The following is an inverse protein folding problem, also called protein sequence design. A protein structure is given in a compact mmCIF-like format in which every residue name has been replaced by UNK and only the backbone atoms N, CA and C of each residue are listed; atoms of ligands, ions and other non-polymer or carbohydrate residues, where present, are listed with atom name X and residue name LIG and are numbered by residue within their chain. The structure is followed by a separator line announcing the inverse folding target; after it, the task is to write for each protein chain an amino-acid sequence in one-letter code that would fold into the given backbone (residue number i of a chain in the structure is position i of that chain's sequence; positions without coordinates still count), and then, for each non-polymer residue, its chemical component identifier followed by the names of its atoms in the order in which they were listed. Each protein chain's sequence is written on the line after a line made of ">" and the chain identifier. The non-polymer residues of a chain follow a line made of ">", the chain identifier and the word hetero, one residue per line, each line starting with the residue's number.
data_IF_169351111353
#
_entry.id   IF_169351111353
#
_cell.length_a   1.000
_cell.length_b   1.000
_cell.length_c   1.000
_cell.angle_alpha   90.00
_cell.angle_beta   90.00
_cell.angle_gamma   90.00
#
_symmetry.space_group_name_H-M   'P 1'
#
loop_
_entity.id
_entity.type
_entity.pdbx_description
1 polymer ?
#
# COMPACT_ATOMS: atom_id res chain seq x y z
N UNK A 1 -17.22 1.36 14.50
CA UNK A 1 -17.58 -0.11 14.17
C UNK A 1 -17.55 -0.76 14.91
N UNK A 2 -16.83 -1.04 15.83
CA UNK A 2 -16.68 -1.94 17.09
C UNK A 2 -17.94 -1.78 17.58
N UNK A 3 -18.93 -0.67 17.86
CA UNK A 3 -20.26 -0.83 18.59
C UNK A 3 -21.19 -0.97 17.34
N UNK A 4 -20.78 -1.54 16.47
CA UNK A 4 -21.95 -1.59 15.43
C UNK A 4 -22.78 -0.83 14.47
N UNK A 5 -21.78 0.18 14.59
CA UNK A 5 -21.94 1.82 14.04
C UNK A 5 -21.67 1.18 12.28
N UNK A 6 -22.01 1.92 11.10
CA UNK A 6 -21.71 1.68 9.79
C UNK A 6 -20.84 3.24 9.98
N UNK A 7 -19.92 2.66 9.09
CA UNK A 7 -18.69 3.61 8.71
C UNK A 7 -18.46 3.85 7.93
N UNK A 8 -18.51 5.01 6.95
CA UNK A 8 -18.13 4.71 5.40
C UNK A 8 -17.06 6.35 5.38
N UNK A 9 -16.05 5.96 5.10
CA UNK A 9 -14.95 4.35 4.73
C UNK A 9 -14.71 3.86 5.73
N UNK A 10 -14.66 2.72 6.03
CA UNK A 10 -14.41 1.89 7.33
C UNK A 10 -13.04 1.94 8.00
N UNK A 11 -12.60 2.77 8.96
CA UNK A 11 -11.06 3.05 9.21
C UNK A 11 -10.25 1.80 9.29
N UNK A 12 -10.77 0.34 9.47
CA UNK A 12 -9.77 -0.97 9.08
C UNK A 12 -9.33 -1.24 8.19
N UNK A 13 -9.88 -0.72 6.94
CA UNK A 13 -9.36 -0.85 5.53
C UNK A 13 -8.01 -0.11 5.51
N UNK A 14 -7.68 1.32 6.19
CA UNK A 14 -7.04 2.01 6.00
C UNK A 14 -5.62 1.44 5.45
N UNK A 15 -5.03 0.46 6.20
CA UNK A 15 -4.32 -0.46 5.74
C UNK A 15 -3.64 -0.99 4.07
N UNK A 16 -5.12 -0.85 3.24
CA UNK A 16 -5.14 -0.44 1.94
C UNK A 16 -4.81 0.81 0.95
N UNK A 17 -4.61 1.78 1.90
CA UNK A 17 -4.29 3.15 1.13
C UNK A 17 -2.44 3.07 0.95
N UNK A 18 -1.86 2.07 1.05
CA UNK A 18 -0.54 1.57 0.53
C UNK A 18 -0.76 1.60 -0.37
N UNK A 19 0.08 2.20 -1.52
CA UNK A 19 0.17 2.00 -3.25
C UNK A 19 0.93 0.59 -4.05
N UNK A 20 1.39 0.55 -3.19
CA UNK A 20 2.10 -0.95 -3.70
C UNK A 20 1.16 -2.28 -3.07
N UNK A 21 1.09 -2.17 -1.96
CA UNK A 21 -0.19 -3.20 -2.08
C UNK A 21 -1.48 -3.45 -2.79
N UNK A 22 -1.97 -2.10 -2.12
CA UNK A 22 -3.05 -1.87 -3.71
C UNK A 22 -3.15 -2.66 -5.34
N UNK A 23 -1.68 -1.80 -5.74
CA UNK A 23 -1.13 -2.60 -7.34
C UNK A 23 -0.91 -4.09 -7.08
N UNK A 24 -0.26 -5.17 -6.09
CA UNK A 24 -0.49 -6.45 -5.95
C UNK A 24 -1.91 -6.88 -6.32
N UNK A 25 -2.70 -6.62 -5.01
CA UNK A 25 -3.91 -6.67 -5.41
C UNK A 25 -4.91 -6.34 -6.65
N UNK A 26 -4.30 -4.53 -7.57
CA UNK A 26 -5.21 -4.92 -9.02
C UNK A 26 -4.64 -5.89 -9.83
N UNK A 27 -3.20 -6.06 -10.10
CA UNK A 27 -2.67 -7.07 -10.50
C UNK A 27 -3.46 -8.54 -10.27
N UNK A 28 -3.62 -9.08 -9.23
CA UNK A 28 -4.23 -10.37 -8.82
C UNK A 28 -5.58 -10.63 -9.22
N UNK A 29 -6.37 -9.19 -9.46
CA UNK A 29 -7.65 -9.22 -9.76
C UNK A 29 -7.79 -9.11 -11.21
N UNK A 30 -7.11 -9.31 -12.15
CA UNK A 30 -6.74 -8.44 -13.18
C UNK A 30 -7.01 -7.68 -13.97
N UNK A 31 -7.17 -6.37 -13.04
CA UNK A 31 -6.76 -5.26 -13.40
C UNK A 31 -5.62 -4.73 -13.59
N UNK A 32 -5.63 -4.05 -14.75
CA UNK A 32 -4.21 -3.41 -15.72
C UNK A 32 -3.86 -2.37 -14.52
N UNK A 33 -2.33 -2.46 -14.00
CA UNK A 33 -1.94 -1.45 -13.61
C UNK A 33 -0.29 -1.62 -14.06
N UNK A 34 0.33 0.13 -14.20
CA UNK A 34 1.50 0.00 -14.42
C UNK A 34 2.69 -0.93 -13.74
N UNK A 35 3.46 -1.15 -14.22
CA UNK A 35 5.06 -2.26 -13.65
C UNK A 35 5.31 -1.12 -12.12
N UNK A 36 5.19 -2.01 -11.21
CA UNK A 36 5.25 -1.09 -10.21
C UNK A 36 6.79 -1.92 -9.23
N UNK A 37 7.72 -1.09 -8.38
CA UNK A 37 9.15 -1.49 -7.99
C UNK A 37 8.75 -0.56 -6.56
N UNK A 38 8.76 -1.08 -5.55
CA UNK A 38 9.17 -0.47 -4.16
C UNK A 38 10.32 -0.46 -3.92
N UNK A 39 10.68 0.92 -3.60
CA UNK A 39 12.00 1.31 -3.24
C UNK A 39 12.38 1.41 -2.19
N UNK A 40 13.45 1.28 -1.31
CA UNK A 40 13.94 1.21 -0.03
C UNK A 40 13.48 2.65 0.22
N UNK A 41 14.11 3.17 1.54
CA UNK A 41 14.29 4.74 1.77
C UNK A 41 15.30 4.73 1.62
N UNK A 42 15.84 6.04 1.42
CA UNK A 42 17.15 6.33 1.06
C UNK A 42 18.00 6.82 1.86
N UNK A 43 17.44 7.33 2.79
CA UNK A 43 17.87 7.75 4.63
C UNK A 43 17.09 7.14 5.43
N UNK A 44 17.85 6.69 6.42
CA UNK A 44 17.31 5.96 7.92
C UNK A 44 17.45 7.08 9.01
N UNK A 45 16.26 6.68 10.13
CA UNK A 45 16.56 7.80 11.26
C UNK A 45 17.78 6.83 12.15
N UNK A 46 18.04 7.98 13.09
CA UNK A 46 18.97 7.73 14.04
C UNK A 46 18.69 6.67 14.94
N UNK A 47 19.75 5.62 14.91
CA UNK A 47 19.77 4.26 15.49
C UNK A 47 19.33 2.90 13.98
N UNK A 48 19.32 3.51 12.91
CA UNK A 48 19.41 2.10 12.26
C UNK A 48 20.80 2.29 11.77
N UNK A 49 21.55 0.73 11.96
CA UNK A 49 22.27 0.42 11.58
C UNK A 49 22.30 -0.71 10.08
N UNK A 50 23.79 -1.13 9.83
CA UNK A 50 24.03 -2.18 9.18
C UNK A 50 23.13 -3.39 9.73
N UNK A 51 23.38 -3.75 10.56
CA UNK A 51 22.53 -4.57 11.59
C UNK A 51 21.11 -5.12 10.93
N UNK A 52 20.74 -3.46 11.28
CA UNK A 52 19.04 -3.58 10.86
C UNK A 52 18.76 -3.70 9.39
N UNK A 53 19.74 -3.22 8.41
CA UNK A 53 19.62 -3.10 6.99
C UNK A 53 20.20 -4.79 6.31
N UNK A 54 20.31 -5.73 6.73
CA UNK A 54 21.00 -7.19 6.76
C UNK A 54 20.13 -7.96 5.34
N UNK A 55 19.14 -7.62 5.62
CA UNK A 55 18.08 -8.42 4.47
C UNK A 55 17.68 -7.70 3.32
N UNK A 56 18.48 -6.47 3.02
CA UNK A 56 18.44 -5.42 2.29
C UNK A 56 19.73 -5.74 1.28
N UNK A 57 19.42 -5.53 0.00
CA UNK A 57 20.49 -6.05 -0.84
C UNK A 57 21.75 -4.93 -1.15
N UNK A 58 22.57 -4.21 -1.31
CA UNK A 58 22.78 -3.00 -1.33
C UNK A 58 24.64 -3.45 -2.62
N UNK A 59 25.16 -2.68 -3.44
CA UNK A 59 23.84 -1.94 -4.23
C UNK A 59 22.41 -2.24 -4.62
N UNK A 60 22.07 -1.56 -4.92
CA UNK A 60 20.62 -1.80 -5.56
C UNK A 60 20.76 -1.92 -7.30
N UNK A 61 19.88 -3.31 -7.98
CA UNK A 61 20.27 -2.98 -8.91
C UNK A 61 19.29 -2.44 -9.79
N UNK A 62 20.03 -1.05 -10.19
CA UNK A 62 19.14 -0.15 -10.74
C UNK A 62 19.05 -0.39 -12.32
N UNK A 63 20.01 -1.31 -12.95
CA UNK A 63 19.71 -1.74 -14.61
C UNK A 63 18.57 -2.68 -14.46
N UNK A 64 18.40 -3.82 -13.60
CA UNK A 64 17.15 -4.45 -13.68
C UNK A 64 16.15 -4.04 -13.09
N UNK A 65 15.82 -2.39 -12.33
CA UNK A 65 14.98 -1.97 -12.02
C UNK A 65 14.33 -0.95 -12.90
N UNK A 66 15.51 -0.48 -14.09
CA UNK A 66 14.66 0.28 -15.18
C UNK A 66 14.45 -0.25 -16.48
N UNK A 67 15.23 -1.26 -16.24
CA UNK A 67 14.79 -2.68 -17.40
C UNK A 67 13.22 -3.21 -17.31
N UNK A 68 13.16 -3.37 -16.11
CA UNK A 68 11.47 -3.48 -15.73
C UNK A 68 10.50 -2.57 -15.98
N UNK A 69 10.88 -1.17 -15.34
CA UNK A 69 9.82 -0.52 -15.11
C UNK A 69 9.85 0.08 -16.32
N UNK A 70 10.65 0.50 -17.05
CA UNK A 70 10.81 1.08 -18.55
C UNK A 70 11.44 2.74 -17.91
N UNK A 71 11.78 3.72 -18.81
CA UNK A 71 11.61 5.12 -18.82
C UNK A 71 11.22 5.67 -19.93
N UNK A 72 10.43 6.73 -20.35
CA UNK A 72 10.31 7.20 -18.74
C UNK A 72 9.44 6.78 -17.39
N UNK A 73 10.01 7.04 -16.35
CA UNK A 73 9.27 6.69 -15.28
C UNK A 73 8.34 7.67 -14.07
N UNK A 74 7.38 7.64 -12.97
CA UNK A 74 7.21 8.08 -11.64
C UNK A 74 8.01 7.90 -10.90
N UNK A 75 8.58 8.68 -10.34
CA UNK A 75 9.10 7.81 -8.87
C UNK A 75 8.25 9.11 -7.59
N UNK A 76 6.93 8.62 -7.08
CA UNK A 76 6.26 8.79 -5.51
C UNK A 76 6.37 8.09 -4.93
N UNK A 77 6.02 8.21 -3.30
CA UNK A 77 5.81 7.84 -2.02
C UNK A 77 4.64 6.70 -2.17
N UNK A 78 5.21 5.74 -1.60
CA UNK A 78 3.94 4.63 -1.62
C UNK A 78 2.77 4.91 -1.21
N UNK A 79 2.90 5.92 0.06
CA UNK A 79 1.75 6.59 0.88
C UNK A 79 1.61 7.87 0.79
N UNK A 80 0.35 8.43 1.07
CA UNK A 80 0.25 10.25 0.72
C UNK A 80 -0.60 10.02 -0.23
N UNK A 81 -0.42 11.66 -0.77
CA UNK A 81 -1.59 12.14 -1.92
C UNK A 81 -1.06 13.70 -2.03
N UNK A 82 -1.89 14.19 -2.81
CA UNK A 82 -1.76 15.63 -2.99
C UNK A 82 -0.34 16.39 -3.96
N UNK A 83 0.35 15.37 -4.93
CA UNK A 83 1.37 15.24 -5.72
C UNK A 83 2.41 15.48 -5.15
N UNK A 84 2.67 15.41 -3.59
CA UNK A 84 3.77 15.81 -3.03
C UNK A 84 5.17 15.07 -3.27
N UNK A 85 6.53 15.03 -3.82
CA UNK A 85 7.27 14.37 -3.78
C UNK A 85 7.12 13.28 -5.46
N UNK A 86 6.26 13.78 -6.19
CA UNK A 86 6.10 13.00 -6.90
C UNK A 86 7.00 13.61 -8.01
N UNK A 87 7.81 12.79 -8.89
CA UNK A 87 8.57 13.11 -10.21
C UNK A 87 8.44 12.32 -11.28
N UNK A 88 8.34 12.85 -12.81
CA UNK A 88 8.81 12.29 -13.69
C UNK A 88 10.15 12.02 -14.09
N UNK A 89 10.89 11.14 -14.32
CA UNK A 89 11.91 10.79 -14.15
C UNK A 89 12.26 10.01 -15.86
N UNK A 90 13.42 10.82 -16.67
CA UNK A 90 13.32 10.20 -17.85
C UNK A 90 14.56 9.40 -18.45
N UNK A 91 15.71 9.49 -17.02
CA UNK A 91 17.07 8.38 -17.38
C UNK A 91 17.28 8.20 -15.81
N UNK A 92 18.39 7.05 -15.88
CA UNK A 92 18.88 6.72 -14.70
C UNK A 92 19.68 7.81 -13.43
N UNK A 93 20.50 9.06 -14.50
CA UNK A 93 20.71 9.69 -13.57
C UNK A 93 19.85 10.92 -12.83
N UNK A 94 18.60 11.29 -13.44
CA UNK A 94 17.62 12.03 -12.91
C UNK A 94 16.75 11.08 -11.89
N UNK A 95 16.32 9.87 -12.14
CA UNK A 95 15.82 9.05 -11.06
C UNK A 95 17.35 9.47 -9.87
N UNK A 96 18.36 8.88 -9.96
CA UNK A 96 19.09 9.13 -8.74
C UNK A 96 19.19 10.57 -8.03
N UNK A 97 18.93 11.44 -9.17
CA UNK A 97 18.79 13.02 -8.21
C UNK A 97 17.56 13.16 -7.22
N UNK A 98 16.24 12.47 -8.11
CA UNK A 98 15.09 12.73 -7.24
C UNK A 98 15.04 11.78 -6.62
N UNK A 99 15.65 10.21 -6.47
CA UNK A 99 15.79 9.73 -5.43
C UNK A 99 16.54 9.97 -4.07
N UNK A 100 17.73 10.57 -4.08
CA UNK A 100 18.68 11.31 -3.04
C UNK A 100 17.94 12.35 -2.44
N UNK A 101 16.83 13.07 -2.93
CA UNK A 101 15.79 14.12 -2.56
C UNK A 101 14.76 13.19 -1.60
N UNK A 102 14.55 12.10 -1.84
CA UNK A 102 13.50 11.68 -1.05
C UNK A 102 13.85 11.53 0.60
N UNK A 103 14.83 11.16 0.90
CA UNK A 103 15.09 10.98 2.61
C UNK A 103 14.50 9.83 3.05
N UNK A 104 13.71 9.97 4.13
CA UNK A 104 13.50 8.65 5.07
C UNK A 104 11.95 8.09 4.31
N UNK A 105 11.53 8.85 2.99
CA UNK A 105 10.11 8.35 2.27
C UNK A 105 10.47 6.73 1.68
N UNK A 106 9.87 5.77 1.76
CA UNK A 106 9.55 4.60 0.97
C UNK A 106 9.29 5.63 -0.28
N UNK A 107 9.30 4.81 -1.27
CA UNK A 107 8.98 5.09 -2.90
C UNK A 107 8.70 4.40 -3.51
N UNK A 108 7.56 4.37 -4.49
CA UNK A 108 7.62 3.79 -5.58
C UNK A 108 8.72 4.27 -6.97
N UNK A 109 8.95 3.03 -8.34
CA UNK A 109 9.41 3.88 -9.19
C UNK A 109 8.04 2.95 -9.92
N UNK A 110 7.43 3.75 -10.53
CA UNK A 110 6.42 3.09 -11.87
C UNK A 110 6.68 3.46 -12.83
N UNK A 111 6.02 2.61 -13.99
CA UNK A 111 6.13 3.11 -14.97
C UNK A 111 5.40 4.26 -15.22
N UNK A 112 5.92 5.08 -16.56
CA UNK A 112 4.82 5.91 -16.82
C UNK A 112 3.84 5.40 -18.58
N UNK A 113 2.61 5.60 -17.84
CA UNK A 113 1.74 5.48 -18.67
C UNK A 113 1.25 6.73 -19.95
N UNK A 114 2.44 6.67 -21.02
CA UNK A 114 1.96 7.54 -22.32
C UNK A 114 0.45 7.68 -22.84
N UNK A 115 -0.28 8.34 -21.69
CA UNK A 115 -1.93 8.06 -22.22
C UNK A 115 -2.82 9.31 -22.84
N UNK A 116 -3.68 8.30 -23.92
CA UNK A 116 -4.21 9.27 -25.06
C UNK A 116 -5.71 9.45 -24.33
N UNK A 117 -5.95 9.38 -22.99
CA UNK A 117 -7.31 9.73 -22.20
C UNK A 117 -6.93 9.54 -21.03
N UNK A 118 -7.84 10.05 -20.22
CA UNK A 118 -7.59 9.74 -18.54
C UNK A 118 -9.00 9.99 -18.01
N UNK A 119 -9.30 9.58 -17.16
CA UNK A 119 -10.37 9.35 -16.41
C UNK A 119 -10.42 9.03 -14.86
N UNK A 120 -10.89 9.94 -14.18
CA UNK A 120 -11.32 9.81 -12.93
C UNK A 120 -12.47 9.48 -12.26
N UNK A 121 -12.94 8.26 -11.76
CA UNK A 121 -14.09 7.50 -11.42
C UNK A 121 -14.60 7.58 -9.71
N UNK A 122 -15.65 8.22 -9.83
CA UNK A 122 -16.32 8.05 -8.43
C UNK A 122 -16.94 6.66 -8.17
N UNK A 123 -16.67 6.08 -7.13
CA UNK A 123 -17.63 4.77 -7.03
C UNK A 123 -18.15 4.86 -5.86
N UNK A 124 -19.51 4.84 -5.57
CA UNK A 124 -20.44 5.05 -4.67
C UNK A 124 -21.15 4.00 -4.14
N UNK A 125 -21.12 3.20 -2.74
CA UNK A 125 -21.13 1.99 -2.36
C UNK A 125 -21.05 0.81 -3.34
N UNK A 126 -20.21 0.93 -3.92
CA UNK A 126 -19.56 -0.13 -4.57
C UNK A 126 -20.55 -0.62 -5.77
N UNK A 127 -21.14 0.30 -6.47
CA UNK A 127 -22.30 -0.62 -6.93
C UNK A 127 -22.31 0.82 -8.51
N UNK A 128 -22.83 2.21 -7.96
CA UNK A 128 -22.76 2.76 -8.63
C UNK A 128 -21.70 3.91 -8.96
N UNK A 129 -20.86 3.52 -10.28
CA UNK A 129 -19.95 4.49 -10.90
C UNK A 129 -20.57 6.15 -11.78
N UNK A 130 -19.60 6.98 -11.52
CA UNK A 130 -19.25 8.21 -12.48
C UNK A 130 -18.06 8.14 -12.94
N UNK A 131 -17.87 8.02 -14.14
CA UNK A 131 -16.87 7.87 -15.45
C UNK A 131 -16.30 9.25 -15.68
N UNK A 132 -15.87 10.38 -15.50
CA UNK A 132 -15.72 11.73 -15.58
C UNK A 132 -14.10 11.75 -16.34
N UNK A 133 -14.49 12.56 -17.37
CA UNK A 133 -13.05 12.85 -18.13
C UNK A 133 -11.91 14.09 -16.93
N UNK A 134 -10.66 13.84 -17.24
CA UNK A 134 -10.09 14.19 -15.92
C UNK A 134 -8.57 15.07 -16.87
N UNK A 135 -8.54 16.05 -16.30
CA UNK A 135 -7.14 16.74 -16.91
C UNK A 135 -5.96 16.38 -15.74
N UNK A 136 -5.07 14.95 -15.21
CA UNK A 136 -4.05 15.74 -14.46
C UNK A 136 -2.77 16.27 -14.26
N UNK A 137 -2.39 17.35 -15.70
CA UNK A 137 -1.82 18.47 -15.61
C UNK A 137 -2.34 19.49 -15.20
N UNK A 138 -3.99 19.79 -15.17
CA UNK A 138 -4.06 20.90 -14.87
C UNK A 138 -4.45 20.91 -13.66
N UNK A 139 -4.93 19.85 -13.13
CA UNK A 139 -6.01 18.58 -11.82
C UNK A 139 -7.41 19.48 -11.87
N UNK A 140 -8.08 19.23 -13.38
CA UNK A 140 -9.38 19.71 -13.56
C UNK A 140 -9.98 18.27 -14.12
N UNK A 141 -11.37 18.68 -13.33
CA UNK A 141 -12.56 17.67 -14.04
C UNK A 141 -11.99 18.39 -15.80
N UNK A 142 -12.67 17.76 -16.50
CA UNK A 142 -13.30 18.24 -17.86
C UNK A 142 -14.89 17.58 -18.32
N UNK A 143 -15.85 18.38 -19.12
CA UNK A 143 -16.74 18.33 -19.35
C UNK A 143 -16.96 17.13 -19.89
N UNK A 144 -17.92 16.30 -19.80
CA UNK A 144 -18.37 14.59 -19.50
C UNK A 144 -18.04 14.46 -21.69
N UNK A 145 -18.64 15.69 -22.36
CA UNK A 145 -18.86 15.42 -24.01
C UNK A 145 -17.46 15.66 -24.51
N UNK A 146 -16.43 15.80 -23.36
CA UNK A 146 -14.52 15.20 -23.86
C UNK A 146 -14.29 14.26 -23.38
N UNK A 147 -15.09 12.97 -23.03
CA UNK A 147 -14.75 11.65 -23.03
C UNK A 147 -14.80 10.89 -24.02
N UNK A 148 -13.83 10.95 -24.86
CA UNK A 148 -14.05 10.29 -26.14
C UNK A 148 -13.33 8.98 -26.05
N UNK A 149 -13.98 7.68 -25.61
CA UNK A 149 -13.73 6.45 -25.16
C UNK A 149 -15.08 5.52 -25.49
N UNK A 150 -14.46 4.35 -26.44
CA UNK A 150 -15.66 3.18 -26.76
C UNK A 150 -16.67 2.98 -25.36
N UNK A 151 -17.74 2.44 -25.53
CA UNK A 151 -18.85 1.86 -24.39
C UNK A 151 -18.39 0.87 -23.77
N UNK A 152 -17.35 -0.16 -24.69
CA UNK A 152 -16.78 -1.43 -24.11
C UNK A 152 -15.71 -0.86 -23.07
N UNK A 153 -14.85 -0.31 -23.52
CA UNK A 153 -14.14 0.79 -22.58
C UNK A 153 -14.32 0.83 -20.89
N UNK A 154 -15.72 1.54 -21.63
CA UNK A 154 -16.21 2.42 -20.62
C UNK A 154 -17.24 1.36 -19.59
N UNK A 155 -17.67 0.21 -20.10
CA UNK A 155 -18.43 -0.54 -19.16
C UNK A 155 -17.15 -1.41 -18.69
N UNK A 156 -15.67 -2.00 -19.37
CA UNK A 156 -15.11 -2.20 -18.56
C UNK A 156 -14.25 -1.11 -17.37
N UNK A 157 -14.05 -0.25 -17.68
CA UNK A 157 -13.45 0.94 -16.30
C UNK A 157 -14.46 0.77 -15.24
N UNK A 158 -16.10 0.97 -15.15
CA UNK A 158 -16.95 0.65 -14.40
C UNK A 158 -16.76 -0.44 -13.84
N UNK A 159 -16.43 -1.72 -14.54
CA UNK A 159 -16.25 -3.45 -13.71
C UNK A 159 -14.98 -3.09 -13.20
N UNK A 160 -14.01 -2.65 -13.54
CA UNK A 160 -12.88 -2.37 -12.61
C UNK A 160 -12.93 -1.43 -11.27
N UNK A 161 -13.77 -0.41 -11.83
CA UNK A 161 -13.44 0.49 -10.47
C UNK A 161 -13.98 -0.36 -9.48
N UNK A 162 -15.41 -0.97 -9.83
CA UNK A 162 -16.45 -1.89 -8.63
C UNK A 162 -15.52 -2.72 -8.01
N UNK A 163 -14.90 -3.82 -8.97
CA UNK A 163 -13.99 -5.11 -8.39
C UNK A 163 -12.84 -3.97 -7.38
N UNK A 164 -12.36 -2.92 -7.74
CA UNK A 164 -11.16 -2.44 -7.07
C UNK A 164 -12.09 -2.34 -5.25
N UNK A 165 -12.93 -1.30 -5.87
CA UNK A 165 -13.94 -1.34 -4.20
C UNK A 165 -13.95 -1.89 -3.54
N UNK A 166 -14.77 -2.90 -3.94
CA UNK A 166 -14.89 -4.35 -3.62
C UNK A 166 -14.03 -5.35 -2.69
N UNK A 167 -13.02 -5.27 -3.17
CA UNK A 167 -11.52 -6.12 -3.08
C UNK A 167 -11.42 -5.15 -2.03
N UNK A 168 -10.82 -3.78 -1.89
CA UNK A 168 -10.24 -3.10 -0.79
C UNK A 168 -11.23 -2.61 0.11
N UNK A 169 -13.12 -2.24 -0.13
CA UNK A 169 -13.49 -1.93 0.80
C UNK A 169 -14.37 -1.12 1.12
N UNK A 170 -13.85 -0.39 0.36
CA UNK A 170 -14.61 1.30 0.06
C UNK A 170 -15.68 1.33 -0.40
N UNK A 171 -16.66 2.25 0.30
CA UNK A 171 -17.99 2.58 0.34
C UNK A 171 -18.53 3.97 -0.59
N UNK A 172 -17.02 4.72 -0.60
CA UNK A 172 -17.10 5.65 -1.45
C UNK A 172 -15.91 5.61 -1.87
N UNK A 173 -14.96 6.08 -2.63
CA UNK A 173 -13.65 6.28 -3.56
C UNK A 173 -13.41 7.13 -5.15
N UNK A 174 -12.33 7.25 -5.27
CA UNK A 174 -12.04 7.73 -6.48
C UNK A 174 -11.04 7.06 -7.13
N UNK A 175 -11.35 6.26 -8.58
CA UNK A 175 -10.64 5.64 -8.97
C UNK A 175 -9.38 6.34 -10.31
N UNK A 176 -8.61 6.58 -10.88
CA UNK A 176 -8.03 7.01 -11.47
C UNK A 176 -7.39 5.81 -13.07
N UNK A 177 -7.68 6.08 -13.96
CA UNK A 177 -7.59 5.46 -15.18
C UNK A 177 -6.68 6.35 -15.99
N UNK A 178 -5.32 5.28 -16.22
CA UNK A 178 -4.55 6.19 -17.52
C UNK A 178 -5.46 5.27 -18.81
N UNK A 179 -5.77 5.61 -19.89
CA UNK A 179 -5.71 4.90 -20.92
C UNK A 179 -4.49 5.08 -22.34
N UNK A 180 -4.27 3.93 -22.63
CA UNK A 180 -3.78 3.66 -23.27
C UNK A 180 -3.63 2.57 -24.31
N UNK A 181 -4.16 2.62 -25.73
CA UNK A 181 -3.76 1.30 -26.82
C UNK A 181 -5.00 0.59 -26.01
N UNK A 182 -6.59 1.25 -25.66
CA UNK A 182 -7.77 0.75 -25.30
C UNK A 182 -7.77 -0.20 -24.14
N UNK A 183 -6.41 0.35 -23.53
CA UNK A 183 -6.02 -0.56 -21.97
C UNK A 183 -6.02 0.79 -20.76
N UNK A 184 -7.00 0.74 -19.68
CA UNK A 184 -7.27 1.65 -18.77
C UNK A 184 -6.55 0.98 -17.51
N UNK A 185 -5.44 1.69 -17.15
CA UNK A 185 -4.42 1.42 -16.22
C UNK A 185 -4.63 1.90 -15.16
N UNK A 186 -4.88 1.22 -14.08
CA UNK A 186 -5.51 1.91 -12.79
C UNK A 186 -4.29 2.24 -12.22
N UNK A 187 -4.21 3.82 -11.74
CA UNK A 187 -2.97 4.59 -11.05
C UNK A 187 -3.03 5.03 -10.22
N UNK A 188 -3.74 5.96 -9.87
CA UNK A 188 -4.09 5.86 -7.92
C UNK A 188 -5.50 5.49 -7.73
N UNK A 189 -6.10 4.68 -6.94
CA UNK A 189 -7.74 3.54 -6.76
C UNK A 189 -7.38 3.82 -5.05
N UNK A 190 -6.54 4.68 -4.16
CA UNK A 190 -6.93 4.23 -2.71
C UNK A 190 -7.02 5.61 -2.04
N UNK A 191 -8.48 6.49 -2.61
CA UNK A 191 -8.95 7.45 -1.79
C UNK A 191 -9.85 7.51 -0.51
N UNK A 192 -9.76 7.10 0.43
CA UNK A 192 -10.59 6.69 1.36
C UNK A 192 -11.86 8.08 1.58
N UNK A 193 -10.91 9.47 1.10
CA UNK A 193 -11.39 10.30 1.45
C UNK A 193 -11.94 11.36 0.25
N UNK A 194 -12.02 11.03 -0.92
CA UNK A 194 -11.97 11.64 -2.05
C UNK A 194 -13.24 13.31 -1.85
N UNK A 195 -12.48 14.28 -2.63
CA UNK A 195 -12.81 15.61 -3.21
C UNK A 195 -14.36 15.78 -3.61
N UNK A 196 -15.27 15.74 -3.12
CA UNK A 196 -16.61 15.96 -4.11
C UNK A 196 -17.23 17.88 -3.77
N UNK A 197 -16.21 18.55 -2.96
CA UNK A 197 -16.62 19.89 -3.77
C UNK A 197 -17.10 20.82 -4.71
N UNK A 198 -18.17 21.52 -4.88
CA UNK A 198 -18.85 21.79 -6.23
C UNK A 198 -17.83 22.73 -7.56
N UNK A 199 -16.76 23.48 -6.24
CA UNK A 199 -15.67 23.88 -7.08
C UNK A 199 -14.70 23.18 -7.60
N UNK A 200 -14.49 21.87 -6.83
CA UNK A 200 -13.30 21.21 -7.48
C UNK A 200 -14.12 20.30 -8.58
N UNK A 201 -15.02 19.01 -8.22
CA UNK A 201 -15.92 18.72 -9.12
C UNK A 201 -16.73 19.31 -10.58
N UNK A 202 -17.21 20.21 -9.87
CA UNK A 202 -18.43 21.08 -10.46
C UNK A 202 -19.25 20.79 -10.75
N UNK A 203 -20.58 21.51 -10.95
CA UNK A 203 -22.07 21.15 -10.51
C UNK A 203 -22.61 19.61 -10.90
N UNK A 204 -22.66 19.68 -12.26
CA UNK A 204 -22.90 18.31 -12.92
C UNK A 204 -22.65 16.94 -11.88
N UNK A 205 -21.42 16.97 -11.65
CA UNK A 205 -20.77 15.80 -10.83
C UNK A 205 -20.82 16.07 -9.37
N UNK A 206 -21.19 17.15 -8.60
CA UNK A 206 -21.44 17.56 -7.73
C UNK A 206 -22.78 16.88 -7.43
N UNK A 207 -23.59 17.29 -8.20
CA UNK A 207 -25.00 16.60 -8.16
C UNK A 207 -25.09 15.04 -8.05
N UNK A 208 -24.61 14.52 -9.08
CA UNK A 208 -24.53 13.20 -9.16
C UNK A 208 -23.84 12.52 -7.94
N UNK A 209 -22.99 13.31 -7.46
CA UNK A 209 -21.92 12.13 -6.56
C UNK A 209 -22.90 12.23 -4.89
N UNK A 210 -23.69 13.68 -5.07
CA UNK A 210 -24.33 13.84 -3.66
C UNK A 210 -25.54 12.91 -3.40
N UNK A 211 -26.60 12.65 -4.97
CA UNK A 211 -27.62 11.80 -4.94
C UNK A 211 -27.42 10.93 -4.80
N UNK A 212 -26.11 10.06 -5.56
CA UNK A 212 -25.50 8.40 -5.44
C UNK A 212 -24.93 8.30 -3.79
N UNK A 213 -24.28 9.19 -3.37
CA UNK A 213 -24.34 9.52 -1.52
C UNK A 213 -25.29 9.16 -0.70
N UNK A 214 -26.44 9.79 -1.14
CA UNK A 214 -27.55 9.81 -0.41
C UNK A 214 -28.26 8.79 -0.52
N UNK A 215 -28.77 8.35 -1.83
CA UNK A 215 -28.97 6.43 -2.22
C UNK A 215 -28.32 5.39 -1.15
N UNK A 216 -27.30 5.74 -0.93
CA UNK A 216 -26.06 4.65 -0.43
C UNK A 216 -26.26 4.82 1.62
N UNK A 217 -26.26 5.99 1.72
CA UNK A 217 -26.67 6.11 2.89
C UNK A 217 -28.36 5.97 3.23
N UNK A 218 -29.56 5.72 2.48
CA UNK A 218 -30.34 5.20 2.74
C UNK A 218 -30.54 4.07 2.68
N UNK A 219 -30.14 3.29 1.93
CA UNK A 219 -29.86 2.15 1.33
C UNK A 219 -29.24 1.34 2.81
N UNK A 220 -28.08 2.00 3.12
CA UNK A 220 -27.50 1.16 4.41
C UNK A 220 -28.03 1.47 5.92
N UNK A 221 -28.75 2.55 5.87
CA UNK A 221 -29.33 2.53 6.87
C UNK A 221 -30.78 1.73 6.95
N UNK A 222 -31.37 1.46 6.02
CA UNK A 222 -32.65 0.25 5.88
C UNK A 222 -32.04 -0.91 5.66
N UNK A 223 -31.01 -1.49 4.62
CA UNK A 223 -30.39 -2.92 4.82
C UNK A 223 -29.63 -3.49 5.27
N UNK A 224 -28.08 -2.68 5.46
CA UNK A 224 -27.30 -3.09 5.91
C UNK A 224 -27.22 -3.52 7.43
N UNK A 225 -26.67 -4.73 7.43
CA UNK A 225 -26.91 -5.65 8.69
C UNK A 225 -25.15 -5.41 9.00
N UNK A 226 -24.87 -5.21 10.23
CA UNK A 226 -23.56 -4.56 10.88
C UNK A 226 -22.76 -5.52 11.18
N UNK A 227 -21.94 -6.43 9.85
CA UNK A 227 -21.30 -7.41 10.03
C UNK A 227 -19.64 -6.73 9.91
N UNK A 228 -18.98 -6.80 11.27
CA UNK A 228 -18.01 -6.76 11.05
C UNK A 228 -16.79 -7.89 10.48
N UNK A 229 -16.84 -7.95 9.22
CA UNK A 229 -15.91 -8.42 8.07
C UNK A 229 -14.24 -7.80 8.25
N UNK A 230 -13.80 -8.66 8.71
CA UNK A 230 -12.43 -8.20 9.16
C UNK A 230 -11.72 -8.44 7.67
N UNK A 231 -12.14 -9.35 7.58
CA UNK A 231 -11.02 -10.41 5.97
C UNK A 231 -11.74 -10.21 4.79
N UNK A 232 -12.45 -8.88 4.11
CA UNK A 232 -12.99 -8.65 3.10
C UNK A 232 -12.21 -9.12 2.20
N UNK A 233 -10.90 -8.86 1.89
CA UNK A 233 -9.90 -8.98 0.79
C UNK A 233 -9.34 -10.38 0.88
N UNK A 234 -9.62 -10.82 2.59
CA UNK A 234 -8.74 -12.56 2.03
C UNK A 234 -9.68 -13.32 0.99
N UNK A 235 -10.61 -13.13 0.55
CA UNK A 235 -11.74 -13.66 -0.23
C UNK A 235 -10.36 -13.88 -1.67
N UNK A 236 -10.07 -12.26 -2.10
CA UNK A 236 -9.73 -12.47 -3.33
C UNK A 236 -7.95 -12.53 -3.46
N UNK A 237 -7.35 -12.92 -2.17
CA UNK A 237 -5.89 -13.13 -2.33
C UNK A 237 -5.83 -14.82 -2.04
N UNK A 238 -6.66 -15.27 -1.96
CA UNK A 238 -7.03 -16.95 -1.83
C UNK A 238 -7.86 -17.48 -3.34
N UNK A 239 -8.35 -16.24 -3.57
CA UNK A 239 -9.33 -17.54 -4.84
C UNK A 239 -8.61 -18.05 -6.01
N UNK A 240 -8.18 -19.35 -5.95
CA UNK A 240 -7.90 -19.68 -7.26
C UNK A 240 -7.63 -18.80 -8.24
N UNK A 241 -6.59 -18.23 -9.24
CA UNK A 241 -7.08 -17.99 -10.37
C UNK A 241 -7.62 -18.16 -11.46
N UNK A 242 -8.74 -18.40 -11.81
CA UNK A 242 -9.34 -18.57 -13.24
C UNK A 242 -8.58 -18.63 -13.94
N UNK A 243 -8.23 -19.56 -14.74
CA UNK A 243 -7.33 -20.60 -15.97
C UNK A 243 -6.98 -19.28 -17.36
N UNK A 244 -8.19 -17.94 -17.28
CA UNK A 244 -7.64 -16.86 -18.33
C UNK A 244 -6.71 -15.98 -18.34
N UNK A 245 -6.65 -15.60 -16.54
CA UNK A 245 -5.15 -14.52 -16.67
C UNK A 245 -3.96 -15.17 -16.25
N UNK A 246 -3.66 -16.29 -16.58
CA UNK A 246 -2.41 -16.51 -16.08
C UNK A 246 -1.12 -16.39 -16.91
N UNK A 247 -0.89 -15.68 -18.35
CA UNK A 247 0.04 -14.96 -19.37
C UNK A 247 0.54 -13.92 -19.02
N UNK A 248 -0.34 -13.00 -18.53
CA UNK A 248 0.32 -11.83 -17.90
C UNK A 248 1.35 -11.61 -16.25
N UNK A 249 0.60 -12.60 -15.53
CA UNK A 249 1.47 -12.47 -14.15
C UNK A 249 3.04 -13.27 -14.07
N UNK A 250 3.09 -14.22 -15.50
CA UNK A 250 4.41 -15.10 -14.81
C UNK A 250 6.25 -14.39 -14.78
N UNK A 251 5.92 -13.05 -15.71
CA UNK A 251 7.05 -12.58 -15.68
C UNK A 251 7.68 -11.93 -14.07
N UNK A 252 6.76 -11.69 -12.76
CA UNK A 252 6.67 -10.96 -11.60
C UNK A 252 6.68 -12.22 -10.53
N UNK A 253 5.91 -13.24 -10.81
CA UNK A 253 5.72 -14.19 -10.08
C UNK A 253 6.94 -14.62 -9.48
N UNK A 254 8.16 -15.21 -10.54
CA UNK A 254 9.36 -16.16 -10.13
C UNK A 254 9.87 -15.94 -8.77
N UNK A 255 10.03 -14.44 -8.61
CA UNK A 255 10.93 -14.12 -7.63
C UNK A 255 10.51 -13.94 -6.51
N UNK A 256 9.19 -13.87 -6.49
CA UNK A 256 8.56 -13.40 -4.86
C UNK A 256 8.16 -14.58 -4.44
N UNK A 257 7.78 -16.28 -5.51
CA UNK A 257 7.24 -17.81 -4.76
C UNK A 257 8.72 -18.12 -4.22
N UNK A 258 9.89 -18.21 -4.64
CA UNK A 258 11.18 -18.73 -4.04
C UNK A 258 11.16 -17.64 -2.42
N UNK A 259 11.35 -16.33 -2.53
CA UNK A 259 11.22 -15.96 -1.39
C UNK A 259 10.46 -16.34 -0.19
N UNK A 260 9.22 -16.37 -0.60
CA UNK A 260 7.83 -16.62 0.06
C UNK A 260 7.93 -18.41 0.51
N UNK A 261 8.76 -18.79 -0.46
CA UNK A 261 9.16 -20.70 0.35
C UNK A 261 10.21 -20.69 1.46
N UNK A 262 11.17 -19.59 1.51
CA UNK A 262 12.22 -19.71 1.91
C UNK A 262 11.92 -19.32 3.61
N UNK A 263 11.03 -18.24 3.71
CA UNK A 263 10.57 -17.54 4.70
C UNK A 263 9.37 -18.71 5.22
N UNK A 264 8.54 -19.36 4.52
CA UNK A 264 7.64 -20.55 5.29
C UNK A 264 8.73 -21.60 5.79
N UNK A 265 9.98 -21.93 5.35
CA UNK A 265 10.71 -23.24 5.45
C UNK A 265 11.44 -22.28 6.63
N UNK A 266 12.17 -21.36 7.19
CA UNK A 266 13.01 -21.14 7.92
C UNK A 266 11.61 -20.76 9.31
N UNK A 267 10.37 -20.09 9.23
CA UNK A 267 9.66 -20.29 10.43
C UNK A 267 9.09 -21.52 10.68
N UNK A 268 9.14 -22.84 9.91
CA UNK A 268 8.80 -24.13 10.10
C UNK A 268 10.09 -24.58 11.08
N UNK A 269 11.73 -24.31 10.60
CA UNK A 269 12.54 -24.83 11.45
C UNK A 269 12.77 -24.01 13.07
N UNK A 270 12.03 -22.74 12.78
CA UNK A 270 12.18 -21.67 13.98
C UNK A 270 10.87 -22.91 15.30
N UNK A 271 9.77 -22.80 14.55
CA UNK A 271 8.94 -23.37 14.90
C UNK A 271 9.08 -25.12 15.93
N UNK A 272 10.24 -26.10 14.98
CA UNK A 272 10.48 -27.00 15.42
C UNK A 272 11.36 -26.85 16.47
N UNK A 273 12.31 -25.73 16.49
CA UNK A 273 13.15 -25.55 17.47
C UNK A 273 12.76 -25.19 18.62
N UNK A 274 11.61 -24.58 19.04
CA UNK A 274 10.76 -24.23 19.87
C UNK A 274 9.72 -25.01 20.66
N UNK A 275 9.18 -26.28 19.73
CA UNK A 275 8.59 -26.92 20.52
C UNK A 275 9.28 -28.47 20.69
N UNK A 276 10.57 -28.43 20.45
CA UNK A 276 11.67 -29.42 21.35
C UNK A 276 11.14 -29.42 22.65
N UNK A 277 11.55 -30.90 23.44
CA UNK A 277 10.67 -30.59 24.96
C UNK A 277 12.45 -30.51 25.51
N UNK A 278 12.30 -29.86 26.44
CA UNK A 278 13.87 -29.19 26.74
C UNK A 278 14.25 -29.83 27.82
N UNK A 279 15.44 -30.85 27.51
CA UNK A 279 15.79 -32.38 28.39
C UNK A 279 15.98 -31.56 29.71
N UNK A 280 15.96 -32.16 30.91
CA UNK A 280 16.48 -31.36 32.36
C UNK A 280 17.93 -32.12 32.54
N UNK A 281 18.60 -30.67 32.73
CA UNK A 281 19.87 -30.77 33.07
C UNK A 281 19.93 -31.28 34.44
N UNK A 282 21.26 -32.53 34.22
CA UNK A 282 21.68 -33.41 35.47
C UNK A 282 22.12 -32.30 36.64
N UNK A 283 20.90 -32.50 37.82
CA UNK A 283 22.13 -31.57 38.99
C UNK A 283 23.29 -31.98 39.08
N UNK A 284 24.60 -30.90 39.47
CA UNK A 284 25.42 -30.91 39.62
C UNK A 284 25.77 -30.81 40.95
N UNK A 285 26.23 -32.24 41.35
CA UNK A 285 26.44 -31.98 43.25
C UNK A 285 27.18 -31.20 43.95
N UNK A 286 27.11 -30.32 44.20
CA UNK A 286 28.07 -29.36 44.91
C UNK A 286 28.83 -30.20 46.63
N UNK A 287 29.79 -30.43 46.43
CA UNK A 287 30.39 -30.72 47.76
C UNK A 287 30.56 -29.56 48.70
N UNK A 288 30.45 -29.90 49.53
CA UNK A 288 30.80 -29.05 50.67
C UNK A 288 32.14 -28.41 51.25
N UNK A 289 32.94 -27.80 51.46
CA UNK A 289 33.54 -27.31 52.66
C UNK A 289 33.98 -26.15 52.85
N UNK A 290 34.16 -24.68 53.35
CA UNK A 290 34.41 -25.28 54.87
C UNK A 290 34.78 -23.54 55.10
N UNK A 291 33.89 -23.30 56.13
CA UNK A 291 34.09 -21.46 57.63
C UNK A 291 35.59 -21.33 57.02
N UNK A 292 35.56 -19.84 56.72
CA UNK A 292 36.28 -19.04 57.86
C UNK A 292 35.32 -17.60 57.86
N UNK A 293 35.38 -17.03 59.10
CA UNK A 293 34.67 -15.59 59.55
C UNK A 293 35.86 -14.39 59.09
N UNK A 294 35.62 -13.18 59.33
CA UNK A 294 36.14 -12.22 59.92
C UNK A 294 34.84 -10.67 59.30
N UNK A 295 34.42 -10.78 60.34
CA UNK A 295 33.50 -8.95 60.35
C UNK A 295 34.87 -7.49 60.84
N UNK A 296 34.56 -6.51 61.23
CA UNK A 296 34.23 -5.50 60.32
C UNK A 296 34.97 -4.31 60.45
N UNK A 297 35.25 -3.41 59.53
CA UNK A 297 35.06 -1.79 59.59
C UNK A 297 34.39 -0.55 58.64
N UNK A 298 33.91 0.03 59.24
CA UNK A 298 33.41 1.41 58.99
C UNK A 298 33.91 2.73 58.88
N UNK A 299 33.79 3.24 58.18
CA UNK A 299 33.74 4.93 58.28
C UNK A 299 33.27 5.53 56.89
N UNK A 300 32.48 6.21 56.84
CA UNK A 300 31.74 7.69 57.33
C UNK A 300 32.18 8.31 56.06
N UNK A 301 31.17 9.40 55.45
CA UNK A 301 31.10 10.74 55.34
C UNK A 301 31.35 11.59 54.22
N UNK A 302 30.56 12.18 53.60
CA UNK A 302 30.65 13.55 53.11
C UNK A 302 30.55 13.73 51.91
N UNK A 303 29.47 14.36 51.37
CA UNK A 303 28.55 15.82 51.62
C UNK A 303 29.13 16.69 50.57
N UNK A 304 27.87 17.36 49.92
CA UNK A 304 27.38 18.45 49.39
C UNK A 304 28.41 19.36 48.42
N UNK A 305 28.09 19.35 47.24
CA UNK A 305 26.86 20.61 46.73
C UNK A 305 27.11 21.67 45.67
N UNK A 306 26.09 20.98 44.84
CA UNK A 306 25.16 22.47 44.33
C UNK A 306 26.42 23.25 43.53
N UNK A 307 25.21 23.28 42.77
CA UNK A 307 25.05 24.83 41.68
C UNK A 307 25.76 24.87 40.20
N UNK A 308 24.59 25.28 39.27
CA UNK A 308 24.45 26.32 38.32
C UNK A 308 25.70 26.72 37.37
N UNK A 309 25.38 26.58 36.13
CA UNK A 309 24.49 27.60 35.02
C UNK A 309 24.29 26.73 34.23
#
# INVERSE_FOLDING_TARGET
>A
VLNGAIVVNNPFWWSSDEKFFGYSLATKLGVAVPKTILLPQKAYKQGVTDASLRNLEFPLDWDGIIEHVGLPAILKPHDGGGWKDVYKVNSKEELWECYDRTGTLAMTLQEFIDFTAYTRCYCVGRKEVLVMPYDPKNRRYLPQEELTISQELKDRIVRDTILLNEALGYDLNTVEFAIKDGVPYAIDFTNPAPDADIWSVTEPYFNWVTDAVARMLVDYAKNSKTTASYHRWYKWLNAESSSETHEFALGAAVGAGQVAQRASDAISEVIEEITEPVKPKRARKTASEGSKTTKPTRSAKGSRSAKKE
#
